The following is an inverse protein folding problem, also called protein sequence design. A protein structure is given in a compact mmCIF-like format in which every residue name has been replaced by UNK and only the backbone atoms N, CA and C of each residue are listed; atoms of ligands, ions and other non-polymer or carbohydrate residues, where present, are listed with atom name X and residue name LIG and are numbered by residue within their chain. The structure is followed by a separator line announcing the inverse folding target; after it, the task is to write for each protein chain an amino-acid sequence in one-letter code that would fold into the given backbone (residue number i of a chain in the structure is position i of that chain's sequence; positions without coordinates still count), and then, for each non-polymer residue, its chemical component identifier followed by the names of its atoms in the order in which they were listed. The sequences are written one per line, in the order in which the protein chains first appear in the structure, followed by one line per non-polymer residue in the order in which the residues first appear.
data_IF_778450388615
#
_entry.id   IF_778450388615
#
_cell.length_a   1.000
_cell.length_b   1.000
_cell.length_c   1.000
_cell.angle_alpha   90.00
_cell.angle_beta   90.00
_cell.angle_gamma   90.00
#
_symmetry.space_group_name_H-M   'P 1'
#
loop_
_entity.id
_entity.type
_entity.pdbx_description
1 polymer ?
#
# COMPACT_ATOMS: atom_id res chain seq x y z
N UNK A 1 26.82 -7.69 -14.61
CA UNK A 1 26.21 -8.47 -13.99
C UNK A 1 24.97 -8.11 -14.12
N UNK A 2 24.35 -9.33 -14.21
CA UNK A 2 22.88 -9.14 -14.42
C UNK A 2 22.66 -9.96 -13.05
N UNK A 3 21.39 -8.80 -12.37
CA UNK A 3 20.66 -8.77 -11.11
C UNK A 3 19.63 -9.94 -11.09
N UNK A 4 19.79 -10.72 -10.88
CA UNK A 4 18.70 -12.05 -10.73
C UNK A 4 17.67 -11.75 -9.39
N UNK A 5 16.78 -12.24 -9.58
CA UNK A 5 15.70 -11.83 -8.24
C UNK A 5 14.75 -13.26 -8.13
N UNK A 6 14.17 -13.25 -6.86
CA UNK A 6 13.60 -14.24 -6.74
C UNK A 6 12.76 -14.14 -5.64
N UNK A 7 11.70 -14.98 -4.96
CA UNK A 7 10.70 -14.49 -4.26
C UNK A 7 10.52 -15.98 -3.17
N UNK A 8 11.08 -15.25 -1.84
CA UNK A 8 10.96 -16.06 -0.64
C UNK A 8 9.52 -16.18 -0.48
N UNK A 9 8.90 -18.06 -0.48
CA UNK A 9 7.81 -18.44 0.35
C UNK A 9 8.00 -19.21 1.29
N UNK A 10 6.97 -19.63 2.11
CA UNK A 10 6.79 -20.26 3.63
C UNK A 10 6.51 -21.81 2.71
N UNK A 11 6.64 -22.92 3.61
CA UNK A 11 6.00 -24.27 3.65
C UNK A 11 5.01 -24.51 2.84
N UNK A 12 3.78 -23.74 2.82
CA UNK A 12 2.67 -23.33 2.16
C UNK A 12 2.60 -22.36 0.53
N UNK A 13 3.64 -22.32 0.81
CA UNK A 13 3.77 -21.25 -0.33
C UNK A 13 3.48 -19.89 -0.90
N UNK A 14 3.40 -19.10 1.25
CA UNK A 14 3.01 -17.89 0.31
C UNK A 14 4.32 -16.83 0.44
N UNK A 15 3.80 -15.85 -0.31
CA UNK A 15 5.33 -14.93 -0.45
C UNK A 15 5.40 -14.36 1.03
N UNK A 16 6.65 -14.43 1.00
CA UNK A 16 7.71 -13.94 2.82
C UNK A 16 8.35 -12.59 2.20
N UNK A 17 9.44 -12.42 0.99
CA UNK A 17 10.08 -11.64 1.02
C UNK A 17 10.80 -11.78 -1.00
N UNK A 18 10.86 -10.54 -0.97
CA UNK A 18 11.08 -10.07 -2.56
C UNK A 18 12.98 -10.17 -2.09
N UNK A 19 13.92 -10.87 -3.05
CA UNK A 19 15.74 -11.04 -2.86
C UNK A 19 16.08 -10.81 -4.11
N UNK A 20 16.96 -10.27 -4.22
CA UNK A 20 18.35 -9.91 -4.86
C UNK A 20 18.96 -11.85 -5.23
N UNK A 21 19.40 -12.09 -6.10
CA UNK A 21 19.85 -13.51 -5.89
C UNK A 21 21.21 -12.86 -6.89
N UNK A 22 22.46 -13.91 -5.92
CA UNK A 22 23.73 -14.15 -6.42
C UNK A 22 24.08 -14.86 -7.90
N UNK A 23 25.27 -14.61 -8.11
CA UNK A 23 25.12 -15.55 -10.21
C UNK A 23 24.90 -17.20 -9.40
N UNK A 24 25.23 -17.69 -8.51
CA UNK A 24 24.61 -18.70 -8.21
C UNK A 24 23.65 -19.72 -7.45
N UNK A 25 22.50 -18.15 -7.31
CA UNK A 25 21.41 -18.42 -7.36
C UNK A 25 20.88 -18.07 -5.61
N UNK A 26 21.97 -17.91 -4.48
CA UNK A 26 22.05 -17.68 -3.35
C UNK A 26 21.30 -16.15 -2.92
N UNK A 27 20.89 -16.14 -1.54
CA UNK A 27 20.05 -14.75 -1.40
C UNK A 27 20.84 -14.21 -1.37
N UNK A 28 20.91 -12.61 -1.71
CA UNK A 28 21.94 -11.76 -1.62
C UNK A 28 21.34 -10.81 0.05
N UNK A 29 21.98 -11.10 1.17
CA UNK A 29 21.45 -10.44 2.26
C UNK A 29 20.41 -11.07 2.85
N UNK A 30 19.95 -12.27 2.64
CA UNK A 30 18.89 -12.92 3.45
C UNK A 30 18.91 -14.49 3.40
N UNK A 31 18.79 -15.21 4.61
CA UNK A 31 18.97 -16.33 5.00
C UNK A 31 17.84 -17.10 5.01
N UNK A 32 17.48 -18.11 4.48
CA UNK A 32 16.66 -18.88 4.58
C UNK A 32 16.21 -20.07 5.75
N UNK A 33 15.04 -19.98 6.14
CA UNK A 33 15.18 -20.37 7.54
C UNK A 33 14.16 -21.96 6.89
N UNK A 34 13.91 -23.02 7.70
CA UNK A 34 13.61 -24.25 7.81
C UNK A 34 11.65 -23.99 7.15
N UNK A 35 11.57 -24.62 6.44
CA UNK A 35 10.44 -24.71 5.01
C UNK A 35 10.31 -23.73 4.01
N UNK A 36 11.31 -22.44 4.41
CA UNK A 36 11.26 -21.50 3.16
C UNK A 36 11.93 -22.12 1.76
N UNK A 37 11.49 -21.67 1.15
CA UNK A 37 12.02 -22.29 -0.76
C UNK A 37 12.14 -20.96 -1.72
N UNK A 38 12.76 -20.80 -2.56
CA UNK A 38 12.98 -19.66 -3.17
C UNK A 38 12.52 -20.17 -4.70
N UNK A 39 11.36 -19.13 -5.24
CA UNK A 39 11.07 -19.46 -6.15
C UNK A 39 11.58 -18.00 -7.39
N UNK A 40 12.40 -18.04 -8.45
CA UNK A 40 12.67 -17.92 -9.65
C UNK A 40 11.83 -16.84 -10.64
N UNK A 41 10.42 -18.00 -10.93
CA UNK A 41 10.02 -17.25 -11.90
C UNK A 41 8.92 -17.05 -12.11
N UNK A 42 8.50 -15.54 -12.70
CA UNK A 42 7.41 -14.77 -12.57
C UNK A 42 7.58 -14.34 -11.29
N UNK A 43 8.20 -13.53 -10.92
CA UNK A 43 8.90 -13.00 -9.33
C UNK A 43 8.23 -11.28 -9.26
N UNK A 44 7.95 -10.95 -10.92
CA UNK A 44 8.09 -9.42 -11.01
C UNK A 44 6.17 -10.08 -11.63
N UNK A 45 5.55 -10.95 -11.30
CA UNK A 45 3.77 -10.94 -11.68
C UNK A 45 3.11 -11.26 -9.79
N UNK A 46 4.21 -12.03 -9.58
CA UNK A 46 3.83 -12.46 -7.90
C UNK A 46 4.43 -10.80 -7.26
N UNK A 47 5.39 -9.68 -7.67
CA UNK A 47 5.40 -8.91 -6.82
C UNK A 47 4.27 -7.29 -7.17
N UNK A 48 3.44 -7.77 -8.06
CA UNK A 48 2.18 -6.97 -8.13
C UNK A 48 1.21 -7.62 -7.94
N UNK A 49 1.10 -8.77 -7.54
CA UNK A 49 -0.09 -8.78 -6.72
C UNK A 49 -0.07 -8.76 -5.05
N UNK A 50 -1.09 -8.62 -4.65
CA UNK A 50 -1.44 -8.34 -3.35
C UNK A 50 -1.42 -9.12 -2.13
N UNK A 51 -2.09 -10.52 -2.52
CA UNK A 51 -1.15 -11.64 -1.28
C UNK A 51 -1.64 -12.85 -2.25
N UNK A 52 -0.22 -13.26 -3.32
CA UNK A 52 0.46 -13.99 -4.13
C UNK A 52 0.74 -15.32 -3.20
N UNK A 53 0.36 -16.24 -4.00
CA UNK A 53 0.66 -17.73 -3.16
C UNK A 53 1.10 -18.57 -4.73
N UNK A 54 2.63 -19.94 -4.65
CA UNK A 54 2.99 -20.33 -5.43
C UNK A 54 2.58 -21.56 -4.85
N UNK A 55 1.64 -22.11 -6.11
CA UNK A 55 0.81 -23.54 -5.94
C UNK A 55 1.81 -24.79 -6.56
N UNK A 56 3.25 -24.57 -6.81
CA UNK A 56 4.35 -25.53 -7.49
C UNK A 56 4.70 -25.29 -8.92
N UNK A 57 3.41 -24.50 -9.95
CA UNK A 57 3.94 -24.24 -11.17
C UNK A 57 3.65 -22.61 -11.75
N UNK A 58 2.57 -22.02 -10.82
CA UNK A 58 2.30 -20.54 -10.98
C UNK A 58 1.96 -19.90 -9.67
N UNK A 59 1.94 -18.85 -9.99
CA UNK A 59 1.34 -17.93 -8.79
C UNK A 59 0.03 -17.69 -8.87
N UNK A 60 -0.74 -17.54 -8.04
CA UNK A 60 -2.20 -17.30 -7.72
C UNK A 60 -2.65 -16.09 -6.57
N UNK A 61 -3.66 -15.39 -7.35
CA UNK A 61 -3.66 -14.49 -6.15
C UNK A 61 -4.72 -14.97 -5.13
N UNK A 62 -4.61 -14.65 -3.84
CA UNK A 62 -5.59 -15.03 -2.51
C UNK A 62 -6.34 -14.23 -1.89
N UNK A 63 -6.00 -13.07 -1.68
CA UNK A 63 -6.77 -11.70 -1.30
C UNK A 63 -7.93 -11.66 -1.99
N UNK A 64 -8.99 -11.33 -1.37
CA UNK A 64 -10.01 -11.27 -1.59
C UNK A 64 -10.01 -10.08 -2.37
N UNK A 65 -11.30 -10.05 -3.46
CA UNK A 65 -11.36 -8.64 -3.90
C UNK A 65 -11.54 -7.30 -3.02
N UNK A 66 -12.52 -7.83 -1.95
CA UNK A 66 -12.90 -6.50 -0.88
C UNK A 66 -11.02 -5.95 -0.49
N UNK A 67 -10.36 -7.13 -0.10
CA UNK A 67 -8.97 -6.73 0.36
C UNK A 67 -7.96 -6.29 -0.79
N UNK A 68 -8.13 -6.72 -1.76
CA UNK A 68 -7.07 -6.10 -3.19
C UNK A 68 -7.90 -4.35 -3.18
N UNK A 69 -9.40 -4.18 -3.40
CA UNK A 69 -9.86 -2.89 -3.21
C UNK A 69 -9.40 -1.57 -2.19
N UNK A 70 -9.82 -2.62 -0.64
CA UNK A 70 -9.02 -2.01 -0.17
C UNK A 70 -7.31 -1.36 -0.06
N UNK A 71 -6.53 -1.88 -0.39
CA UNK A 71 -5.16 -2.01 -0.49
C UNK A 71 -4.77 -1.46 -1.78
N UNK A 72 -5.76 -1.21 -2.96
CA UNK A 72 -5.88 -0.14 -4.12
C UNK A 72 -5.91 1.38 -3.92
N UNK A 73 -6.88 1.40 -3.31
CA UNK A 73 -7.65 2.83 -2.72
C UNK A 73 -8.41 2.75 -1.98
N UNK A 74 -8.25 3.32 -0.68
CA UNK A 74 -8.87 4.25 0.10
C UNK A 74 -8.06 5.27 0.36
N UNK A 75 -7.74 6.22 -0.99
CA UNK A 75 -7.76 7.82 -0.30
C UNK A 75 -9.00 7.66 -0.14
N UNK A 76 -9.05 7.83 0.89
CA UNK A 76 -10.53 8.56 1.71
C UNK A 76 -11.03 9.89 0.27
N UNK A 77 -11.95 9.36 -0.33
CA UNK A 77 -12.86 10.78 -0.75
C UNK A 77 -13.55 10.87 0.11
N UNK A 78 -13.02 12.08 0.52
CA UNK A 78 -14.09 12.99 1.59
C UNK A 78 -14.81 13.42 1.05
N UNK A 79 -15.76 12.72 0.90
CA UNK A 79 -17.33 13.13 0.24
C UNK A 79 -17.84 14.19 0.99
N UNK A 80 -17.69 14.60 1.98
CA UNK A 80 -17.63 15.97 2.03
C UNK A 80 -16.17 17.29 2.66
N UNK A 81 -14.82 16.76 1.50
CA UNK A 81 -13.94 18.03 1.61
C UNK A 81 -14.78 19.10 1.70
N UNK A 82 -15.46 19.36 0.51
CA UNK A 82 -16.10 20.38 -0.05
C UNK A 82 -17.14 21.33 1.21
N UNK A 83 -17.92 20.35 1.79
CA UNK A 83 -18.86 20.71 2.65
C UNK A 83 -18.13 21.49 3.67
N UNK A 84 -16.76 20.40 4.11
CA UNK A 84 -15.81 21.72 5.32
C UNK A 84 -15.26 22.61 4.60
N UNK A 85 -14.43 22.60 3.52
CA UNK A 85 -14.13 24.19 3.41
C UNK A 85 -15.28 24.92 3.01
N UNK A 86 -16.40 24.85 2.53
CA UNK A 86 -17.46 25.85 2.70
C UNK A 86 -18.17 26.88 3.66
N UNK A 87 -18.02 25.06 5.33
CA UNK A 87 -18.61 25.58 6.43
C UNK A 87 -17.53 26.53 7.16
N UNK A 88 -15.83 26.44 7.01
CA UNK A 88 -14.76 26.87 7.69
C UNK A 88 -14.73 28.41 7.06
N UNK A 89 -15.15 28.73 5.72
CA UNK A 89 -15.39 29.89 4.77
C UNK A 89 -16.48 30.45 5.63
N UNK A 90 -17.48 29.87 5.70
CA UNK A 90 -18.69 30.55 6.28
C UNK A 90 -18.73 31.16 7.76
N UNK A 91 -18.02 30.15 8.78
CA UNK A 91 -17.90 30.53 10.28
C UNK A 91 -16.59 31.76 10.06
N UNK A 92 -15.66 31.90 9.21
CA UNK A 92 -14.53 32.83 9.29
C UNK A 92 -15.19 34.18 8.90
N UNK A 93 -15.91 34.36 7.74
CA UNK A 93 -17.02 35.89 7.42
C UNK A 93 -17.94 35.54 8.24
N UNK A 94 -18.73 35.05 9.21
CA UNK A 94 -19.05 35.47 10.28
C UNK A 94 -18.63 35.86 11.42
N UNK A 95 -17.10 35.25 11.90
CA UNK A 95 -16.44 35.66 13.16
C UNK A 95 -15.79 37.25 12.62
N UNK A 96 -15.70 37.66 11.15
CA UNK A 96 -15.77 38.47 11.02
C UNK A 96 -16.25 40.09 10.93
N UNK A 97 -17.78 39.44 10.53
CA UNK A 97 -18.49 40.13 10.79
C UNK A 97 -19.09 40.76 12.24
N UNK A 98 -18.81 39.85 12.83
CA UNK A 98 -19.31 40.01 14.61
C UNK A 98 -17.66 40.91 14.81
N UNK A 99 -16.93 40.71 14.19
CA UNK A 99 -15.57 41.66 14.95
C UNK A 99 -16.18 42.95 14.40
N UNK A 100 -16.33 43.17 12.99
CA UNK A 100 -16.32 44.50 12.74
C UNK A 100 -17.64 45.22 13.24
N UNK A 101 -18.84 44.67 13.83
CA UNK A 101 -20.01 45.01 14.35
C UNK A 101 -19.80 45.59 15.52
N UNK A 102 -18.91 44.51 16.86
CA UNK A 102 -18.19 45.25 17.96
C UNK A 102 -17.21 46.13 17.85
N UNK A 103 -16.25 46.51 16.67
CA UNK A 103 -15.75 47.42 16.22
C UNK A 103 -16.44 48.92 16.40
N UNK A 104 -17.15 48.69 15.62
CA UNK A 104 -18.21 49.88 14.72
C UNK A 104 -19.42 50.51 16.53
N UNK A 105 -19.68 49.53 17.52
CA UNK A 105 -20.59 50.10 18.73
C UNK A 105 -19.33 50.30 19.53
N UNK A 106 -18.37 50.31 19.48
CA UNK A 106 -17.52 50.89 20.41
C UNK A 106 -16.64 52.20 19.98
N UNK A 107 -17.42 52.87 19.03
CA UNK A 107 -16.65 54.17 18.21
C UNK A 107 -17.88 55.61 18.67
#
# INVERSE_FOLDING_TARGET
METNFGIVIDEKGYKIAFIVLNSDNTPQGYILKNGENIVKNDWSKANAMKNPKWDGTTWIETATQEEIDAASGNVIKMENQDDLISKLILDNLNMQMQIDTLIQSNL
#
